data_IF_518856796117
#
_entry.id   IF_518856796117
#
_cell.length_a   1.000
_cell.length_b   1.000
_cell.length_c   1.000
_cell.angle_alpha   90.00
_cell.angle_beta   90.00
_cell.angle_gamma   90.00
#
_symmetry.space_group_name_H-M   'P 1'
#
loop_
_entity.id
_entity.type
_entity.pdbx_description
1 polymer ?
#
# COMPACT_ATOMS: atom_id res chain seq x y z
N UNK A 1 5.07 -3.46 -36.89
CA UNK A 1 3.73 -4.07 -36.10
C UNK A 1 4.69 -3.74 -34.64
N UNK A 2 4.47 -2.73 -33.77
CA UNK A 2 5.27 -2.53 -32.56
C UNK A 2 4.48 -3.61 -31.38
N UNK A 3 5.72 -4.58 -30.90
CA UNK A 3 5.04 -5.04 -29.60
C UNK A 3 4.02 -4.96 -28.86
N UNK A 4 3.58 -5.50 -28.37
CA UNK A 4 2.12 -5.19 -27.65
C UNK A 4 2.56 -4.74 -26.33
N UNK A 5 2.21 -4.40 -24.85
CA UNK A 5 2.27 -3.88 -24.02
C UNK A 5 2.69 -4.66 -23.34
N UNK A 6 1.70 -5.53 -23.07
CA UNK A 6 2.17 -7.07 -22.69
C UNK A 6 3.28 -8.10 -22.78
N UNK A 7 3.66 -7.80 -24.53
CA UNK A 7 4.60 -8.55 -24.94
C UNK A 7 6.16 -8.19 -23.94
N UNK A 8 6.18 -6.64 -24.41
CA UNK A 8 7.37 -5.29 -23.91
C UNK A 8 7.56 -5.99 -21.88
N UNK A 9 6.36 -5.90 -21.47
CA UNK A 9 6.52 -6.40 -20.05
C UNK A 9 6.69 -7.53 -19.86
N UNK A 10 6.50 -8.79 -20.10
CA UNK A 10 6.99 -10.30 -19.99
C UNK A 10 8.53 -10.39 -20.66
N UNK A 11 8.88 -9.57 -22.09
CA UNK A 11 10.73 -9.55 -21.92
C UNK A 11 11.27 -9.35 -20.64
N UNK A 12 10.79 -7.71 -20.17
CA UNK A 12 11.78 -6.93 -19.58
C UNK A 12 11.39 -7.77 -17.98
N UNK A 13 10.11 -8.56 -17.54
CA UNK A 13 10.19 -9.23 -16.46
C UNK A 13 11.27 -10.49 -16.66
N UNK A 14 11.45 -11.48 -17.76
CA UNK A 14 12.50 -12.24 -17.83
C UNK A 14 13.97 -12.06 -17.72
N UNK A 15 13.95 -10.81 -18.13
CA UNK A 15 15.63 -10.17 -17.98
C UNK A 15 15.75 -9.91 -16.81
N UNK A 16 15.05 -9.54 -15.92
CA UNK A 16 15.06 -8.89 -14.31
C UNK A 16 14.96 -10.02 -13.32
N UNK A 17 14.56 -11.44 -13.84
CA UNK A 17 14.15 -12.48 -13.32
C UNK A 17 15.87 -13.04 -13.38
N UNK A 18 16.04 -13.15 -14.80
CA UNK A 18 17.70 -13.80 -15.05
C UNK A 18 18.44 -12.78 -14.33
N UNK A 19 18.77 -11.44 -13.59
CA UNK A 19 19.62 -10.86 -13.12
C UNK A 19 19.16 -11.05 -11.81
N UNK A 20 18.15 -12.24 -11.44
CA UNK A 20 18.50 -12.38 -9.96
C UNK A 20 17.88 -11.01 -9.04
N UNK A 21 17.08 -10.33 -9.65
CA UNK A 21 15.55 -8.93 -9.30
C UNK A 21 14.46 -9.77 -9.18
N UNK A 22 13.91 -9.99 -7.88
CA UNK A 22 13.08 -10.49 -7.46
C UNK A 22 11.67 -9.98 -7.34
N UNK A 23 11.78 -8.75 -7.50
CA UNK A 23 10.41 -7.52 -7.40
C UNK A 23 10.73 -6.34 -8.23
N UNK A 24 9.91 -6.29 -9.26
CA UNK A 24 10.34 -5.16 -10.04
C UNK A 24 8.84 -4.55 -10.42
N UNK A 25 9.13 -3.30 -10.07
CA UNK A 25 7.86 -1.89 -10.41
C UNK A 25 8.05 -1.29 -11.55
N UNK A 26 7.20 -1.60 -12.34
CA UNK A 26 6.69 -0.45 -13.49
C UNK A 26 5.92 0.39 -13.39
N UNK A 27 7.55 1.51 -13.05
CA UNK A 27 6.79 2.79 -12.55
C UNK A 27 6.84 4.23 -13.92
N UNK A 28 5.67 4.12 -13.99
CA UNK A 28 4.89 5.04 -15.53
C UNK A 28 5.99 4.82 -16.74
N UNK A 29 5.60 3.70 -17.05
CA UNK A 29 6.10 3.42 -18.68
C UNK A 29 6.96 3.88 -19.38
N UNK A 30 8.25 4.03 -18.21
CA UNK A 30 9.67 4.62 -18.60
C UNK A 30 10.78 3.41 -18.62
N UNK A 31 10.89 3.45 -17.11
CA UNK A 31 11.80 2.63 -16.87
C UNK A 31 11.95 1.57 -16.16
N UNK A 32 12.49 0.20 -16.01
CA UNK A 32 12.71 -1.12 -14.84
C UNK A 32 13.73 -0.36 -13.85
N UNK A 33 13.01 -0.39 -12.21
CA UNK A 33 14.44 -0.08 -11.54
C UNK A 33 14.61 -1.07 -10.75
N UNK A 34 15.77 -1.24 -9.71
CA UNK A 34 16.24 -2.34 -9.08
C UNK A 34 15.67 -1.64 -7.50
N UNK A 35 14.51 -2.48 -7.38
CA UNK A 35 13.82 -2.61 -6.15
C UNK A 35 14.83 -3.19 -5.01
N UNK A 36 15.75 -2.16 -4.65
CA UNK A 36 16.28 -2.89 -3.16
C UNK A 36 15.29 -2.92 -2.52
N UNK A 37 14.73 -3.63 -1.80
CA UNK A 37 13.39 -4.29 -1.14
C UNK A 37 13.78 -3.58 0.43
N UNK A 38 15.03 -2.89 0.65
CA UNK A 38 15.99 -2.51 2.33
C UNK A 38 15.92 -0.58 1.62
N UNK A 39 16.01 -0.34 0.50
CA UNK A 39 16.08 0.86 0.18
C UNK A 39 14.51 1.50 -0.24
N UNK A 40 13.64 1.05 -0.82
CA UNK A 40 12.30 1.51 -1.39
C UNK A 40 11.32 1.82 -0.23
N UNK A 41 11.36 2.62 0.36
CA UNK A 41 10.73 3.80 1.94
C UNK A 41 10.14 4.57 1.05
N UNK A 42 9.54 4.94 -0.02
CA UNK A 42 8.79 5.84 -0.22
C UNK A 42 7.73 6.26 0.82
N UNK A 43 8.04 6.87 2.06
CA UNK A 43 7.64 6.99 3.13
C UNK A 43 8.70 7.46 4.08
N UNK A 44 9.35 8.38 4.29
CA UNK A 44 10.24 8.91 5.48
C UNK A 44 9.16 9.75 6.65
N UNK A 45 7.87 9.16 6.60
CA UNK A 45 7.22 9.87 7.66
C UNK A 45 5.47 9.14 7.74
N UNK A 46 4.87 9.20 8.02
CA UNK A 46 3.85 8.34 8.49
C UNK A 46 2.87 8.52 7.56
N UNK A 47 2.34 9.85 7.40
CA UNK A 47 1.94 10.33 5.58
C UNK A 47 -0.24 9.99 6.28
N UNK A 48 -0.43 9.36 7.72
CA UNK A 48 -1.94 9.30 7.98
C UNK A 48 -2.46 10.48 7.97
N UNK A 49 -4.14 10.73 7.35
CA UNK A 49 -4.75 12.11 8.31
C UNK A 49 -5.18 12.15 9.38
N UNK A 50 -4.81 13.34 10.40
CA UNK A 50 -5.09 13.27 11.64
C UNK A 50 -6.37 13.44 11.79
N UNK A 51 -6.54 13.80 12.78
CA UNK A 51 -8.04 14.63 12.98
C UNK A 51 -8.06 15.76 12.74
N UNK A 52 -6.88 16.47 12.98
CA UNK A 52 -6.76 18.08 12.32
C UNK A 52 -6.77 18.28 10.76
N UNK A 53 -6.75 17.10 10.18
CA UNK A 53 -6.81 16.76 8.83
C UNK A 53 -5.74 17.34 7.86
N UNK A 54 -4.96 17.80 8.94
CA UNK A 54 -3.32 17.29 8.18
C UNK A 54 -2.84 16.33 8.27
N UNK A 55 -1.74 15.92 7.26
CA UNK A 55 -0.51 14.56 7.27
C UNK A 55 -0.32 14.65 8.41
N UNK A 56 0.15 12.80 8.92
CA UNK A 56 1.30 12.90 9.77
C UNK A 56 2.86 12.78 9.60
N UNK A 57 3.71 13.75 10.07
CA UNK A 57 4.83 13.68 9.83
C UNK A 57 5.68 13.30 10.66
N UNK A 58 5.22 12.27 11.45
CA UNK A 58 5.97 11.33 12.38
C UNK A 58 7.21 10.60 11.77
N UNK A 59 8.37 10.78 11.69
CA UNK A 59 9.10 9.49 11.43
C UNK A 59 9.34 7.96 12.03
N UNK A 60 9.33 8.06 13.27
CA UNK A 60 9.40 6.85 13.29
C UNK A 60 7.91 5.87 13.06
N UNK A 61 8.38 4.95 12.13
CA UNK A 61 7.67 4.22 11.34
C UNK A 61 7.69 2.65 11.59
N UNK A 62 6.62 2.23 11.87
CA UNK A 62 6.69 0.52 12.02
C UNK A 62 6.17 -0.06 10.91
N UNK A 63 5.70 -1.38 11.15
CA UNK A 63 5.03 -2.10 10.49
C UNK A 63 3.71 -1.73 9.28
N UNK A 64 3.90 -1.68 7.91
CA UNK A 64 3.27 -1.22 6.96
C UNK A 64 3.16 0.15 6.96
N UNK A 65 4.65 0.68 7.44
CA UNK A 65 4.73 2.28 7.32
C UNK A 65 3.75 3.78 8.30
N UNK A 66 3.12 3.07 9.05
CA UNK A 66 2.55 3.75 9.65
C UNK A 66 3.30 3.87 11.30
N UNK A 67 3.14 5.03 11.82
CA UNK A 67 3.68 5.28 12.96
C UNK A 67 2.85 4.63 14.24
N UNK A 68 3.43 4.51 15.33
CA UNK A 68 2.19 3.94 16.67
C UNK A 68 0.98 4.95 16.89
N UNK A 69 0.58 6.29 16.48
CA UNK A 69 -0.47 6.36 16.24
C UNK A 69 -1.58 6.18 15.64
N UNK A 70 -0.74 5.54 13.94
CA UNK A 70 -1.78 5.09 12.99
C UNK A 70 -2.01 3.90 12.81
N UNK A 71 -1.22 3.02 14.01
CA UNK A 71 -1.73 1.52 13.75
C UNK A 71 -0.42 1.10 13.32
N UNK A 72 0.51 1.49 13.00
CA UNK A 72 2.20 0.78 13.07
C UNK A 72 2.56 -0.49 14.28
N UNK A 73 2.04 0.25 15.64
CA UNK A 73 2.13 -1.05 16.57
C UNK A 73 0.94 -1.67 16.50
N UNK A 74 -0.13 -1.55 15.60
CA UNK A 74 -0.70 -2.24 15.97
C UNK A 74 -1.36 -4.10 15.43
N UNK A 75 -1.30 -4.65 16.08
CA UNK A 75 -1.47 -6.59 15.75
C UNK A 75 -2.28 -6.66 15.00
N UNK A 76 -3.61 -5.64 14.62
CA UNK A 76 -4.91 -6.03 14.24
C UNK A 76 -5.70 -6.80 15.39
N UNK A 77 -7.09 -7.17 15.14
CA UNK A 77 -8.05 -7.58 15.79
C UNK A 77 -7.73 -9.21 15.60
N UNK A 78 -7.33 -9.82 16.95
CA UNK A 78 -6.74 -11.38 16.96
C UNK A 78 -8.00 -12.48 16.99
N UNK A 79 -8.83 -11.71 18.06
CA UNK A 79 -10.02 -12.76 18.41
C UNK A 79 -11.40 -12.90 17.00
N UNK A 80 -11.60 -14.12 17.10
CA UNK A 80 -13.19 -13.97 15.84
C UNK A 80 -13.94 -13.27 16.12
N UNK A 81 -14.16 -12.76 17.94
CA UNK A 81 -15.25 -11.62 17.97
C UNK A 81 -14.40 -10.27 17.89
N UNK A 82 -13.48 -10.02 17.78
CA UNK A 82 -12.70 -8.69 17.58
C UNK A 82 -12.60 -8.67 15.96
N UNK A 83 -12.51 -9.68 14.93
CA UNK A 83 -12.39 -9.63 13.93
C UNK A 83 -13.73 -9.49 13.46
N UNK A 84 -15.25 -10.19 13.93
CA UNK A 84 -16.21 -10.16 13.53
C UNK A 84 -16.73 -8.45 13.39
N UNK A 85 -16.28 -7.83 14.54
CA UNK A 85 -16.58 -6.46 15.44
C UNK A 85 -15.84 -5.53 14.22
N UNK A 86 -14.87 -5.52 13.78
CA UNK A 86 -13.78 -4.86 12.69
C UNK A 86 -14.72 -5.20 11.35
N UNK A 87 -15.16 -6.19 11.25
CA UNK A 87 -15.73 -6.45 9.53
C UNK A 87 -17.50 -5.72 9.91
N UNK A 88 -17.73 -5.65 10.87
CA UNK A 88 -19.31 -4.78 11.09
C UNK A 88 -19.25 -3.53 10.91
N UNK A 89 -18.13 -3.02 11.50
CA UNK A 89 -17.86 -1.49 11.33
C UNK A 89 -17.26 -1.07 10.22
N UNK A 90 -16.66 -2.04 9.44
CA UNK A 90 -16.59 -1.73 8.10
C UNK A 90 -17.46 -1.37 7.16
N UNK A 91 -18.52 -2.65 7.22
CA UNK A 91 -19.51 -2.56 6.43
C UNK A 91 -20.86 -1.53 6.78
N UNK A 92 -21.33 -1.33 8.25
CA UNK A 92 -21.65 0.16 8.50
C UNK A 92 -21.02 1.01 7.79
N UNK A 93 -20.16 1.44 7.96
CA UNK A 93 -19.15 2.84 7.69
C UNK A 93 -19.60 2.88 5.50
N UNK A 94 -19.33 1.74 4.78
CA UNK A 94 -19.63 1.55 3.46
C UNK A 94 -21.10 2.23 3.51
N UNK A 95 -22.08 1.12 4.03
CA UNK A 95 -23.53 1.67 3.85
C UNK A 95 -23.81 3.11 4.18
N UNK A 96 -22.94 3.82 5.18
CA UNK A 96 -23.37 5.60 5.43
C UNK A 96 -22.70 6.19 4.31
N UNK A 97 -21.60 5.57 3.70
CA UNK A 97 -20.93 6.01 2.48
C UNK A 97 -21.93 6.39 1.27
N UNK A 98 -22.18 5.41 0.83
CA UNK A 98 -23.32 4.47 -0.29
C UNK A 98 -24.74 5.52 0.60
N UNK A 99 -25.52 5.85 1.15
CA UNK A 99 -26.45 6.42 1.67
C UNK A 99 -25.97 8.41 1.23
N UNK A 100 -24.95 8.23 1.07
CA UNK A 100 -24.56 9.68 1.27
C UNK A 100 -24.30 10.01 -0.20
N UNK A 101 -24.07 9.26 -0.95
CA UNK A 101 -23.60 9.10 -2.61
C UNK A 101 -25.32 9.14 -3.34
N UNK A 102 -25.62 8.37 -2.74
CA UNK A 102 -27.10 8.55 -3.55
C UNK A 102 -27.87 9.39 -2.90
N UNK A 103 -27.75 9.68 -2.24
CA UNK A 103 -28.69 11.08 -1.33
C UNK A 103 -28.60 12.19 -2.15
#
# INVERSE_FOLDING_TARGET
>A
MTASFHEKYKLAYDEMKAKGVSFAVFEHGRQWHEIDRNRYHPKRVCGARKKTGERCRSKELHRGGKCKFHGGLSTGARTPEGKAKAIAAMQAGHAKWLSNMYA
#
